data_IF_092352530094
#
_entry.id   IF_092352530094
#
_cell.length_a   1.000
_cell.length_b   1.000
_cell.length_c   1.000
_cell.angle_alpha   90.00
_cell.angle_beta   90.00
_cell.angle_gamma   90.00
#
_symmetry.space_group_name_H-M   'P 1'
#
loop_
_entity.id
_entity.type
_entity.pdbx_description
1 polymer ?
#
# COMPACT_ATOMS: atom_id res chain seq x y z
N UNK A 1 7.95 38.71 -23.19
CA UNK A 1 7.47 37.54 -23.58
C UNK A 1 7.69 36.24 -22.16
N UNK A 2 6.88 36.69 -21.23
CA UNK A 2 7.17 35.69 -19.96
C UNK A 2 5.01 35.37 -19.10
N UNK A 3 4.46 36.46 -19.56
CA UNK A 3 3.25 35.78 -19.54
C UNK A 3 2.35 34.62 -19.92
N UNK A 4 2.59 34.92 -21.28
CA UNK A 4 2.31 33.72 -22.13
C UNK A 4 2.43 32.47 -21.28
N UNK A 5 3.87 31.97 -21.14
CA UNK A 5 4.59 30.82 -20.69
C UNK A 5 4.16 30.50 -19.47
N UNK A 6 3.43 31.81 -18.47
CA UNK A 6 3.06 31.84 -17.26
C UNK A 6 1.48 31.30 -17.30
N UNK A 7 0.65 31.39 -18.39
CA UNK A 7 -0.56 31.09 -18.55
C UNK A 7 -0.75 29.80 -18.93
N UNK A 8 -0.16 28.97 -19.98
CA UNK A 8 0.53 27.80 -20.31
C UNK A 8 0.89 26.87 -19.22
N UNK A 9 1.49 27.29 -17.71
CA UNK A 9 1.68 26.29 -16.99
C UNK A 9 0.70 26.51 -15.71
N UNK A 10 -0.36 27.06 -15.51
CA UNK A 10 -1.05 27.41 -14.70
C UNK A 10 -2.53 26.06 -15.46
N UNK A 11 -2.73 26.10 -16.58
CA UNK A 11 -3.63 25.78 -17.36
C UNK A 11 -3.10 23.96 -17.24
N UNK A 12 -1.91 23.86 -17.18
CA UNK A 12 -1.40 22.07 -17.27
C UNK A 12 -1.27 22.00 -16.13
N UNK A 13 -0.94 22.75 -14.83
CA UNK A 13 -1.42 22.04 -13.66
C UNK A 13 -2.92 22.09 -12.93
N UNK A 14 -4.23 22.93 -13.85
CA UNK A 14 -5.24 22.29 -13.84
C UNK A 14 -5.67 20.75 -13.89
N UNK A 15 -5.46 20.76 -15.07
CA UNK A 15 -5.21 19.63 -16.05
C UNK A 15 -4.68 18.02 -15.24
N UNK A 16 -3.68 18.72 -14.34
CA UNK A 16 -3.37 17.19 -13.93
C UNK A 16 -4.08 17.09 -12.18
N UNK A 17 -4.63 17.98 -12.10
CA UNK A 17 -5.83 17.73 -10.74
C UNK A 17 -6.93 16.73 -11.21
N UNK A 18 -7.15 16.42 -12.16
CA UNK A 18 -8.29 15.60 -12.91
C UNK A 18 -7.90 14.18 -13.23
N UNK A 19 -6.76 13.84 -13.19
CA UNK A 19 -5.98 12.26 -13.30
C UNK A 19 -6.59 11.27 -12.31
N UNK A 20 -7.25 12.10 -11.26
CA UNK A 20 -8.30 11.05 -9.99
C UNK A 20 -9.50 10.60 -10.73
N UNK A 21 -8.82 9.44 -11.88
CA UNK A 21 -10.03 8.62 -11.83
C UNK A 21 -10.25 7.50 -11.08
N UNK A 22 -10.56 7.99 -10.14
CA UNK A 22 -11.62 6.06 -9.54
C UNK A 22 -11.70 5.46 -10.69
N UNK A 23 -10.66 4.01 -10.97
CA UNK A 23 -11.24 2.98 -11.57
C UNK A 23 -12.25 2.53 -10.64
N UNK A 24 -13.51 2.45 -10.65
CA UNK A 24 -14.93 1.44 -10.36
C UNK A 24 -14.27 0.21 -11.22
N UNK A 25 -13.20 -0.49 -10.17
CA UNK A 25 -12.68 -1.70 -10.62
C UNK A 25 -14.09 -2.89 -10.60
N UNK A 26 -14.45 -3.51 -11.52
CA UNK A 26 -15.54 -4.50 -11.19
C UNK A 26 -14.57 -5.35 -10.31
N UNK A 27 -15.15 -5.72 -9.05
CA UNK A 27 -14.73 -6.68 -8.61
C UNK A 27 -14.37 -8.40 -9.51
N UNK A 28 -13.11 -8.52 -9.87
CA UNK A 28 -12.64 -9.84 -10.19
C UNK A 28 -11.95 -10.35 -9.28
N UNK A 29 -12.98 -11.23 -8.85
CA UNK A 29 -13.13 -11.55 -6.68
C UNK A 29 -12.01 -13.01 -6.99
N UNK A 30 -10.77 -13.18 -7.88
CA UNK A 30 -10.04 -13.81 -7.41
C UNK A 30 -8.94 -13.58 -7.67
N UNK A 31 -8.04 -12.15 -8.36
CA UNK A 31 -6.65 -11.27 -8.55
C UNK A 31 -6.48 -9.93 -7.70
N UNK A 32 -7.58 -9.79 -7.27
CA UNK A 32 -7.55 -8.54 -6.24
C UNK A 32 -7.53 -9.33 -4.90
N UNK A 33 -8.09 -10.09 -4.36
CA UNK A 33 -8.24 -10.98 -3.02
C UNK A 33 -6.54 -11.46 -2.69
N UNK A 34 -5.86 -11.91 -3.41
CA UNK A 34 -4.42 -12.17 -3.75
C UNK A 34 -3.38 -10.89 -3.31
N UNK A 35 -3.85 -10.06 -4.05
CA UNK A 35 -2.98 -9.21 -4.16
C UNK A 35 -3.00 -8.41 -2.45
N UNK A 36 -4.62 -7.79 -2.07
CA UNK A 36 -5.00 -7.39 -0.67
C UNK A 36 -4.13 -8.28 0.20
N UNK A 37 -4.11 -9.85 0.37
CA UNK A 37 -3.49 -10.30 1.14
C UNK A 37 -2.00 -9.90 1.30
N UNK A 38 -1.25 -10.25 0.21
CA UNK A 38 0.02 -9.97 -0.06
C UNK A 38 0.62 -8.40 0.84
N UNK A 39 -0.10 -7.63 0.54
CA UNK A 39 -0.03 -6.48 0.64
C UNK A 39 -0.17 -6.40 2.18
N UNK A 40 -1.15 -6.32 2.68
CA UNK A 40 -1.62 -7.00 4.31
C UNK A 40 -0.69 -7.98 5.05
N UNK A 41 -0.17 -9.27 4.03
CA UNK A 41 1.05 -9.70 5.25
C UNK A 41 2.30 -8.51 5.27
N UNK A 42 2.58 -7.82 3.84
CA UNK A 42 3.90 -6.66 3.86
C UNK A 42 4.18 -5.69 4.92
N UNK A 43 2.80 -5.28 4.62
CA UNK A 43 2.51 -3.98 5.47
C UNK A 43 2.22 -4.24 7.06
N UNK A 44 2.10 -5.34 7.64
CA UNK A 44 1.30 -6.33 8.89
C UNK A 44 3.06 -6.63 9.16
N UNK A 45 4.10 -7.38 8.69
CA UNK A 45 5.32 -7.56 8.60
C UNK A 45 5.79 -6.63 8.89
N UNK A 46 6.08 -5.30 7.88
CA UNK A 46 6.86 -4.53 7.94
C UNK A 46 6.55 -3.35 9.53
N UNK A 47 5.35 -3.49 9.50
CA UNK A 47 5.08 -2.32 10.75
C UNK A 47 5.83 -3.49 12.00
N UNK A 48 5.73 -4.74 12.30
CA UNK A 48 5.92 -5.50 13.23
C UNK A 48 7.31 -5.62 13.15
N UNK A 49 8.54 -5.46 12.78
CA UNK A 49 9.73 -5.16 12.22
C UNK A 49 10.58 -3.73 12.88
N UNK A 50 9.69 -2.87 12.87
CA UNK A 50 9.39 -1.52 13.19
C UNK A 50 9.44 -1.49 14.54
N UNK A 51 8.11 -1.84 15.28
CA UNK A 51 8.27 -2.20 16.15
C UNK A 51 8.20 -3.03 17.93
N UNK A 52 8.89 -4.40 17.02
CA UNK A 52 9.40 -5.19 17.50
C UNK A 52 10.60 -5.57 17.28
N UNK A 53 11.56 -5.27 16.15
CA UNK A 53 12.45 -5.83 15.79
C UNK A 53 13.83 -4.58 15.96
N UNK A 54 13.47 -3.73 15.79
CA UNK A 54 14.26 -2.75 16.25
C UNK A 54 15.06 -2.82 17.82
N UNK A 55 14.12 -2.79 18.76
CA UNK A 55 14.32 -3.11 19.87
C UNK A 55 14.62 -4.81 20.94
N UNK A 56 14.39 -5.83 19.40
CA UNK A 56 14.44 -7.00 19.78
C UNK A 56 15.73 -8.01 20.10
N UNK A 57 16.03 -8.23 20.96
CA UNK A 57 17.45 -8.93 20.60
C UNK A 57 17.49 -10.46 19.75
N UNK A 58 16.35 -11.06 20.18
CA UNK A 58 15.95 -11.92 18.58
C UNK A 58 16.52 -12.24 17.79
N UNK A 59 16.84 -12.92 17.41
CA UNK A 59 17.58 -12.92 15.14
C UNK A 59 16.81 -13.83 14.27
N UNK A 60 15.27 -14.22 14.84
CA UNK A 60 14.43 -14.68 14.07
C UNK A 60 13.15 -13.88 14.25
N UNK A 61 13.28 -12.01 14.47
CA UNK A 61 12.29 -11.48 14.89
C UNK A 61 11.70 -11.07 13.62
N UNK A 62 12.39 -11.19 12.29
CA UNK A 62 11.57 -10.84 11.33
C UNK A 62 10.82 -11.93 10.76
N UNK A 63 11.26 -13.20 10.87
CA UNK A 63 10.48 -14.44 10.68
C UNK A 63 9.52 -14.43 11.33
N UNK A 64 9.82 -14.16 12.65
CA UNK A 64 8.60 -14.16 13.70
C UNK A 64 7.62 -13.65 13.49
N UNK A 65 7.62 -11.95 12.52
CA UNK A 65 6.95 -10.86 12.35
C UNK A 65 5.97 -11.30 10.69
N UNK A 66 6.70 -11.88 10.18
CA UNK A 66 6.42 -13.11 8.73
C UNK A 66 5.07 -13.64 8.71
N UNK A 67 5.45 -14.48 9.99
CA UNK A 67 4.73 -15.70 10.27
C UNK A 67 3.21 -14.85 11.04
N UNK A 68 3.47 -13.96 11.50
CA UNK A 68 2.23 -13.56 12.82
C UNK A 68 1.46 -12.73 11.92
N UNK A 69 2.17 -12.08 10.67
CA UNK A 69 1.36 -11.14 9.88
C UNK A 69 0.28 -12.06 8.65
N UNK A 70 1.00 -13.33 8.24
CA UNK A 70 0.44 -14.33 7.18
C UNK A 70 -0.78 -14.77 8.27
N UNK A 71 -0.62 -15.01 9.21
CA UNK A 71 -1.77 -15.61 10.34
C UNK A 71 -3.06 -14.65 10.00
N UNK A 72 -1.96 -13.30 10.75
CA UNK A 72 -3.36 -12.20 10.95
C UNK A 72 -4.06 -11.40 9.66
N UNK A 73 -3.71 -12.05 8.42
CA UNK A 73 -4.00 -11.66 7.17
C UNK A 73 -5.06 -12.96 6.56
N UNK A 74 -4.49 -13.96 7.32
CA UNK A 74 -5.39 -15.17 6.66
C UNK A 74 -6.51 -15.21 7.93
N UNK A 75 -6.51 -15.03 8.96
CA UNK A 75 -7.93 -15.08 9.85
C UNK A 75 -8.87 -13.70 9.27
N UNK A 76 -8.15 -12.66 8.61
CA UNK A 76 -9.24 -11.18 8.34
C UNK A 76 -9.83 -11.73 6.82
N UNK A 77 -9.28 -12.90 5.82
CA UNK A 77 -10.20 -13.24 4.82
C UNK A 77 -11.16 -14.49 5.43
N UNK A 78 -10.53 -15.24 6.39
CA UNK A 78 -11.74 -16.58 7.08
C UNK A 78 -13.13 -15.90 7.55
N UNK A 79 -13.37 -14.23 8.16
CA UNK A 79 -14.05 -13.98 8.65
C UNK A 79 -15.09 -13.27 7.70
#
# INVERSE_FOLDING_TARGET
MNDFSSWLIAIFLALYSTIALAADIPSEVEGTQDLDQLSCVDEATQNCINDACLNSDDINCEDNCAQLAQQKCQDAINQ
#
